data_IF_242736005936
#
_entry.id   IF_242736005936
#
_cell.length_a   1.000
_cell.length_b   1.000
_cell.length_c   1.000
_cell.angle_alpha   90.00
_cell.angle_beta   90.00
_cell.angle_gamma   90.00
#
_symmetry.space_group_name_H-M   'P 1'
#
loop_
_entity.id
_entity.type
_entity.pdbx_description
1 polymer ?
#
# COMPACT_ATOMS: atom_id res chain seq x y z
N UNK A 1 29.29 -39.12 12.80
CA UNK A 1 28.12 -38.65 12.55
C UNK A 1 27.07 -39.70 12.89
N UNK A 2 26.20 -39.75 13.79
CA UNK A 2 25.22 -41.05 13.98
C UNK A 2 23.85 -40.41 12.84
N UNK A 3 23.39 -41.25 12.13
CA UNK A 3 22.34 -41.28 10.92
C UNK A 3 21.60 -40.92 11.52
N UNK A 4 21.23 -40.75 12.96
CA UNK A 4 20.04 -40.11 13.81
C UNK A 4 20.22 -38.94 13.60
N UNK A 5 21.00 -38.26 13.57
CA UNK A 5 21.54 -36.42 13.61
C UNK A 5 20.99 -35.80 11.71
N UNK A 6 21.65 -36.72 11.43
CA UNK A 6 21.65 -36.31 9.84
C UNK A 6 19.78 -36.44 9.20
N UNK A 7 19.00 -37.73 10.16
CA UNK A 7 17.75 -37.90 9.15
C UNK A 7 16.82 -36.23 10.01
N UNK A 8 17.42 -36.02 11.46
CA UNK A 8 16.83 -34.71 12.10
C UNK A 8 16.80 -33.42 11.71
N UNK A 9 18.30 -33.31 10.90
CA UNK A 9 19.01 -32.23 10.40
C UNK A 9 18.50 -31.82 8.62
N UNK A 10 17.89 -33.46 8.09
CA UNK A 10 17.43 -33.18 6.44
C UNK A 10 15.80 -33.11 6.67
N UNK A 11 14.95 -33.89 7.95
CA UNK A 11 13.75 -33.24 8.49
C UNK A 11 13.07 -31.68 8.93
N UNK A 12 14.46 -31.00 9.56
CA UNK A 12 14.58 -29.77 9.71
C UNK A 12 14.62 -28.94 8.40
N UNK A 13 15.14 -28.86 7.78
CA UNK A 13 15.82 -28.01 6.92
C UNK A 13 14.37 -28.42 5.73
N UNK A 14 13.90 -29.47 5.62
CA UNK A 14 12.71 -29.69 4.86
C UNK A 14 12.11 -28.66 5.29
N UNK A 15 11.67 -29.06 6.46
CA UNK A 15 10.59 -28.07 7.00
C UNK A 15 10.86 -26.47 7.06
N UNK A 16 11.95 -26.21 7.33
CA UNK A 16 12.23 -24.54 7.08
C UNK A 16 12.22 -24.21 5.59
N UNK A 17 12.42 -24.73 5.03
CA UNK A 17 12.62 -24.61 3.25
C UNK A 17 11.45 -24.81 2.75
N UNK A 18 10.25 -25.71 3.74
CA UNK A 18 8.60 -25.88 2.98
C UNK A 18 8.36 -24.70 3.44
N UNK A 19 8.11 -24.20 4.76
CA UNK A 19 7.40 -23.11 5.31
C UNK A 19 7.94 -21.78 5.29
N UNK A 20 9.80 -21.69 5.09
CA UNK A 20 9.90 -20.78 4.78
C UNK A 20 9.30 -20.42 3.36
N UNK A 21 9.57 -20.79 2.09
CA UNK A 21 9.32 -20.97 1.14
C UNK A 21 7.53 -20.47 1.00
N UNK A 22 6.73 -21.17 1.55
CA UNK A 22 5.31 -20.86 2.20
C UNK A 22 5.32 -19.39 2.09
N UNK A 23 5.76 -19.51 3.16
CA UNK A 23 5.94 -17.68 3.96
C UNK A 23 5.79 -16.45 3.28
N UNK A 24 7.00 -16.54 2.11
CA UNK A 24 7.56 -15.67 0.97
C UNK A 24 6.13 -15.60 -0.11
N UNK A 25 6.07 -16.92 -0.51
CA UNK A 25 5.01 -16.79 -1.25
C UNK A 25 3.81 -16.13 -1.09
N UNK A 26 3.40 -16.52 0.44
CA UNK A 26 2.22 -15.69 0.85
C UNK A 26 2.57 -14.07 1.17
N UNK A 27 3.31 -13.96 1.87
CA UNK A 27 3.72 -12.46 1.58
C UNK A 27 4.09 -11.43 0.26
N UNK A 28 4.33 -12.08 -1.23
CA UNK A 28 4.63 -11.91 -2.22
C UNK A 28 3.06 -11.98 -3.10
N UNK A 29 2.27 -12.85 -2.25
CA UNK A 29 0.69 -12.16 -2.95
C UNK A 29 -0.24 -11.08 -2.53
N UNK A 30 -0.08 -11.12 -1.26
CA UNK A 30 -0.57 -10.10 -0.24
C UNK A 30 -0.04 -9.29 -0.96
N UNK A 31 1.61 -8.79 -0.97
CA UNK A 31 1.64 -7.21 -1.57
C UNK A 31 1.22 -7.41 -2.47
N UNK A 32 1.01 -8.05 -3.63
CA UNK A 32 -0.13 -7.81 -5.11
C UNK A 32 -1.04 -7.32 -5.25
N UNK A 33 -1.84 -8.03 -4.28
CA UNK A 33 -3.49 -7.93 -3.92
C UNK A 33 -3.62 -6.94 -3.32
N UNK A 34 -2.86 -6.26 -1.98
CA UNK A 34 -2.75 -4.94 -1.40
C UNK A 34 -2.35 -3.76 -2.69
N UNK A 35 -1.06 -3.85 -3.54
CA UNK A 35 -0.67 -3.22 -4.37
C UNK A 35 -1.99 -2.69 -5.58
N UNK A 36 -3.05 -3.86 -5.77
CA UNK A 36 -4.04 -3.70 -6.89
C UNK A 36 -4.95 -3.04 -6.10
N UNK A 37 -5.43 -3.51 -4.52
CA UNK A 37 -6.57 -2.45 -3.81
C UNK A 37 -6.07 -1.11 -3.70
N UNK A 38 -5.22 -0.94 -3.48
CA UNK A 38 -4.59 0.65 -3.53
C UNK A 38 -4.79 1.38 -4.39
N UNK A 39 -3.92 0.29 -5.96
CA UNK A 39 -4.63 1.49 -7.05
C UNK A 39 -5.89 1.83 -7.44
N UNK A 40 -6.62 0.49 -7.08
CA UNK A 40 -8.33 0.68 -7.55
C UNK A 40 -8.91 1.85 -6.65
N UNK A 41 -8.28 1.72 -5.55
CA UNK A 41 -9.11 2.93 -4.25
C UNK A 41 -8.17 4.33 -4.93
N UNK A 42 -7.16 4.69 -5.37
CA UNK A 42 -6.53 5.80 -5.90
C UNK A 42 -7.34 6.16 -6.65
N UNK A 43 -7.85 5.36 -8.29
CA UNK A 43 -9.00 5.25 -9.14
C UNK A 43 -9.94 5.82 -9.06
N UNK A 44 -10.85 5.33 -7.97
CA UNK A 44 -12.15 5.52 -6.81
C UNK A 44 -12.26 7.15 -6.34
N UNK A 45 -11.47 6.92 -5.97
CA UNK A 45 -11.10 8.59 -4.84
C UNK A 45 -10.68 9.79 -6.07
N UNK A 46 -10.16 9.52 -7.05
CA UNK A 46 -9.69 10.41 -7.62
C UNK A 46 -11.22 10.44 -9.02
N UNK A 47 -11.74 9.29 -9.32
CA UNK A 47 -12.92 9.87 -10.14
C UNK A 47 -13.49 10.62 -9.15
N UNK A 48 -13.94 10.20 -8.14
CA UNK A 48 -15.02 10.89 -6.93
C UNK A 48 -14.57 12.08 -7.14
N UNK A 49 -13.54 12.36 -6.75
CA UNK A 49 -13.21 14.00 -6.61
C UNK A 49 -13.17 14.95 -8.05
N UNK A 50 -12.65 14.23 -9.27
CA UNK A 50 -12.88 14.85 -10.01
C UNK A 50 -14.76 14.78 -10.87
N UNK A 51 -15.32 13.95 -10.18
CA UNK A 51 -16.83 14.62 -10.55
C UNK A 51 -17.01 15.47 -9.72
N UNK A 52 -17.24 15.43 -8.38
CA UNK A 52 -17.32 16.54 -7.29
C UNK A 52 -17.02 17.72 -7.98
N UNK A 53 -16.03 18.07 -8.18
CA UNK A 53 -15.28 19.04 -8.83
C UNK A 53 -16.03 19.63 -10.24
N UNK A 54 -16.18 18.83 -11.02
CA UNK A 54 -17.34 19.02 -11.99
C UNK A 54 -18.58 19.96 -12.10
N UNK A 55 -18.98 19.12 -11.40
CA UNK A 55 -20.70 19.13 -10.48
C UNK A 55 -20.57 20.30 -10.14
N UNK A 56 -19.29 21.02 -9.26
CA UNK A 56 -19.59 22.08 -8.30
C UNK A 56 -19.21 23.85 -8.83
N UNK A 57 -18.62 23.44 -10.32
CA UNK A 57 -18.72 24.50 -11.07
C UNK A 57 -17.10 24.81 -10.73
N UNK A 58 -15.86 24.29 -11.31
CA UNK A 58 -14.36 24.42 -11.06
C UNK A 58 -13.84 25.70 -10.64
N UNK A 59 -14.00 26.55 -10.46
CA UNK A 59 -13.62 27.98 -10.03
C UNK A 59 -11.88 27.29 -9.11
N UNK A 60 -11.09 27.66 -9.37
CA UNK A 60 -9.80 27.65 -8.55
C UNK A 60 -9.30 27.21 -6.95
N UNK A 61 -10.69 28.60 -6.52
CA UNK A 61 -10.76 28.46 -4.99
C UNK A 61 -11.56 27.39 -4.74
N UNK A 62 -12.26 27.13 -5.27
CA UNK A 62 -13.47 25.82 -5.13
C UNK A 62 -12.78 24.55 -5.41
N UNK A 63 -11.51 24.12 -6.27
CA UNK A 63 -10.71 23.38 -6.55
C UNK A 63 -9.65 23.35 -5.18
N UNK A 64 -9.10 24.68 -4.75
CA UNK A 64 -8.42 24.10 -3.88
C UNK A 64 -8.70 24.15 -2.36
N UNK A 65 -10.09 24.72 -1.88
CA UNK A 65 -10.70 24.11 -0.91
C UNK A 65 -11.73 22.66 -0.90
N UNK A 66 -11.92 22.45 -1.74
CA UNK A 66 -12.58 20.87 -2.03
C UNK A 66 -11.10 20.12 -2.00
N UNK A 67 -10.07 20.17 -2.54
CA UNK A 67 -8.74 19.19 -2.34
C UNK A 67 -8.49 19.24 -1.21
N UNK A 68 -8.21 20.68 -0.22
CA UNK A 68 -8.22 20.39 0.89
C UNK A 68 -9.06 20.02 2.04
N UNK A 69 -9.83 19.89 1.92
CA UNK A 69 -10.92 19.33 2.69
C UNK A 69 -10.67 17.91 2.91
N UNK A 70 -10.65 17.45 1.65
CA UNK A 70 -10.71 16.08 1.41
C UNK A 70 -9.09 15.16 1.48
N UNK A 71 -7.40 16.33 1.38
CA UNK A 71 -6.33 16.07 2.18
C UNK A 71 -6.61 16.01 4.08
N UNK A 72 -7.24 16.71 4.66
CA UNK A 72 -7.36 17.06 5.27
C UNK A 72 -8.28 15.91 6.90
N UNK A 73 -9.01 15.23 5.69
CA UNK A 73 -9.42 13.60 6.20
C UNK A 73 -7.86 12.82 6.38
N UNK A 74 -7.02 12.92 5.71
CA UNK A 74 -5.76 11.55 6.41
C UNK A 74 -5.20 10.99 5.65
N UNK A 75 -6.16 10.39 4.81
CA UNK A 75 -6.06 9.24 4.29
C UNK A 75 -4.74 9.04 2.95
N UNK A 76 -4.46 10.48 2.76
CA UNK A 76 -3.87 10.89 1.36
C UNK A 76 -2.52 10.98 1.36
N UNK A 77 -1.12 10.42 0.56
CA UNK A 77 0.00 11.12 0.65
C UNK A 77 0.23 11.89 -0.33
N UNK A 78 -1.01 12.32 -1.37
CA UNK A 78 -0.61 13.22 -2.11
C UNK A 78 -1.91 13.72 -2.49
N UNK A 79 -2.45 14.70 -3.07
CA UNK A 79 -3.32 15.12 -3.82
C UNK A 79 -2.71 16.50 -4.79
N UNK A 80 -2.88 16.36 -6.29
CA UNK A 80 -2.26 17.26 -6.80
C UNK A 80 -3.68 17.42 -8.23
N UNK A 81 -4.22 18.85 -8.51
CA UNK A 81 -4.79 19.20 -9.59
C UNK A 81 -4.17 20.26 -10.46
N UNK A 82 -3.89 19.31 -11.66
CA UNK A 82 -3.15 20.27 -12.79
C UNK A 82 -4.19 20.90 -13.68
N UNK A 83 -4.61 22.17 -14.55
CA UNK A 83 -4.97 22.53 -15.72
C UNK A 83 -4.58 22.13 -16.88
N UNK A 84 -5.38 22.02 -18.19
CA UNK A 84 -4.68 21.18 -19.39
C UNK A 84 -4.04 21.69 -19.79
N UNK A 85 -3.03 22.37 -19.23
CA UNK A 85 -1.61 22.91 -19.92
C UNK A 85 -0.55 22.49 -19.03
N UNK A 86 -1.21 21.65 -17.93
CA UNK A 86 0.15 20.97 -17.24
C UNK A 86 0.29 21.78 -16.03
N UNK A 87 0.14 23.14 -15.56
CA UNK A 87 0.16 24.15 -14.40
C UNK A 87 -0.38 23.79 -13.18
N UNK A 88 -0.10 23.66 -12.17
CA UNK A 88 -0.02 23.06 -10.81
C UNK A 88 -1.28 24.09 -10.09
N UNK A 89 -2.65 23.75 -10.06
CA UNK A 89 -3.42 24.72 -9.75
C UNK A 89 -3.58 24.13 -7.67
N UNK A 90 -3.90 23.12 -7.70
CA UNK A 90 -2.96 22.90 -6.08
C UNK A 90 -2.47 22.04 -6.06
N UNK A 91 -1.60 21.40 -4.99
CA UNK A 91 -0.74 20.70 -4.45
C UNK A 91 -0.71 20.33 -2.89
N UNK A 92 -1.16 18.94 -2.61
CA UNK A 92 -1.58 19.02 -1.31
C UNK A 92 -0.31 17.53 -0.74
N UNK A 93 0.36 17.71 -0.14
CA UNK A 93 1.62 16.02 0.19
C UNK A 93 1.78 16.10 1.79
N UNK A 94 1.11 15.24 1.78
CA UNK A 94 1.23 14.49 3.45
C UNK A 94 2.71 13.93 4.02
N UNK A 95 2.80 14.36 5.21
CA UNK A 95 4.07 13.61 6.00
C UNK A 95 3.78 12.20 5.87
N UNK A 96 5.11 11.26 5.34
CA UNK A 96 4.84 9.49 5.40
C UNK A 96 5.19 9.38 7.32
N UNK A 97 4.64 8.71 7.55
CA UNK A 97 5.09 8.37 9.24
C UNK A 97 5.24 6.82 8.73
N UNK A 98 5.81 6.40 9.26
CA UNK A 98 6.89 5.05 8.86
C UNK A 98 6.84 4.22 10.07
N UNK A 99 6.14 4.34 11.15
CA UNK A 99 5.96 3.92 12.15
C UNK A 99 5.28 2.68 12.31
N UNK A 100 4.91 2.07 10.92
CA UNK A 100 4.15 0.81 11.41
C UNK A 100 4.68 -0.54 10.80
N UNK A 101 5.59 -0.24 10.38
CA UNK A 101 6.45 -1.65 9.90
C UNK A 101 8.18 -1.04 9.83
N UNK A 102 8.94 -2.17 10.60
CA UNK A 102 10.66 -1.68 9.94
C UNK A 102 11.08 -1.38 8.66
N UNK A 103 11.90 0.05 8.64
CA UNK A 103 12.41 0.28 7.59
C UNK A 103 12.92 -0.98 6.74
N UNK A 104 13.92 -1.65 7.36
CA UNK A 104 14.37 -2.83 6.70
C UNK A 104 13.28 -3.66 5.69
N UNK A 105 12.26 -3.64 6.35
CA UNK A 105 10.69 -4.39 5.92
C UNK A 105 10.38 -4.12 4.76
N UNK A 106 9.99 -2.71 4.72
CA UNK A 106 9.92 -1.74 4.13
C UNK A 106 10.30 -1.53 2.66
N UNK A 107 11.65 -1.74 3.00
CA UNK A 107 12.66 -1.94 1.58
C UNK A 107 12.99 -3.36 1.34
N UNK A 108 12.83 -4.25 2.07
CA UNK A 108 12.63 -5.70 1.09
C UNK A 108 11.37 -6.11 0.87
N UNK A 109 10.35 -5.25 0.65
CA UNK A 109 8.97 -5.60 0.43
C UNK A 109 8.25 -4.18 -0.42
N UNK A 110 9.18 -3.35 -1.26
CA UNK A 110 7.90 -1.81 -1.12
C UNK A 110 6.74 -2.27 -1.89
N UNK A 111 5.55 -1.56 -1.75
CA UNK A 111 4.41 -1.36 -2.23
C UNK A 111 4.61 -0.50 -3.15
N UNK A 112 4.04 -0.52 -4.11
CA UNK A 112 4.19 0.62 -5.52
C UNK A 112 2.74 0.70 -6.07
N UNK A 113 2.00 1.29 -5.51
CA UNK A 113 0.49 1.57 -5.81
C UNK A 113 0.18 2.42 -7.31
N UNK A 114 -0.22 2.11 -7.87
CA UNK A 114 -0.23 3.36 -9.30
C UNK A 114 -1.51 4.25 -8.47
N UNK A 115 -1.05 6.05 -8.73
CA UNK A 115 -1.40 6.86 -8.58
C UNK A 115 -2.81 7.03 -9.52
N UNK A 116 -4.03 6.79 -9.07
CA UNK A 116 -5.37 7.37 -9.28
C UNK A 116 -5.26 8.83 -10.34
N UNK A 117 -6.04 8.68 -11.45
CA UNK A 117 -5.81 9.56 -13.06
C UNK A 117 -7.33 10.09 -12.94
N UNK A 118 -8.03 11.30 -12.88
CA UNK A 118 -8.77 11.63 -13.95
C UNK A 118 -9.37 12.81 -13.90
N UNK A 119 -10.10 13.22 -15.24
CA UNK A 119 -10.20 14.24 -15.62
C UNK A 119 -11.54 14.75 -14.83
N UNK A 120 -11.18 16.58 -14.28
CA UNK A 120 -12.23 17.77 -14.44
C UNK A 120 -12.69 18.27 -15.65
N UNK A 121 -14.39 17.57 -15.69
CA UNK A 121 -14.46 18.26 -17.30
C UNK A 121 -15.80 18.93 -16.54
N UNK A 122 -15.86 20.21 -17.34
CA UNK A 122 -17.31 20.98 -17.07
C UNK A 122 -18.03 20.69 -18.58
N UNK A 123 -19.13 20.97 -18.50
CA UNK A 123 -20.21 21.12 -20.02
C UNK A 123 -19.38 21.14 -21.21
N UNK A 124 -18.28 21.55 -21.15
CA UNK A 124 -17.59 22.42 -22.84
C UNK A 124 -16.44 21.85 -23.03
N UNK A 125 -16.10 21.57 -21.77
CA UNK A 125 -14.13 21.33 -21.80
C UNK A 125 -13.61 20.40 -20.83
N UNK A 126 -12.56 20.33 -20.90
CA UNK A 126 -11.44 19.59 -19.62
C UNK A 126 -11.25 20.92 -19.10
N UNK A 127 -11.16 20.91 -17.41
CA UNK A 127 -10.47 22.23 -16.91
C UNK A 127 -9.39 21.43 -16.40
N UNK A 128 -9.19 20.54 -15.75
CA UNK A 128 -8.06 19.92 -15.20
C UNK A 128 -8.10 18.27 -15.26
N UNK A 129 -6.84 17.79 -14.33
CA UNK A 129 -6.81 16.41 -14.05
C UNK A 129 -6.32 16.34 -12.56
N UNK A 130 -7.27 15.68 -12.19
CA UNK A 130 -6.81 15.47 -10.69
C UNK A 130 -5.93 14.05 -10.36
N UNK A 131 -4.91 13.62 -9.68
CA UNK A 131 -4.21 13.23 -9.47
C UNK A 131 -4.20 12.59 -7.60
N UNK A 132 -4.37 11.22 -7.09
CA UNK A 132 -4.70 11.24 -6.07
C UNK A 132 -3.84 9.87 -5.36
N UNK A 133 -2.82 9.60 -4.40
CA UNK A 133 -2.37 8.64 -3.88
C UNK A 133 -2.77 8.15 -2.28
N UNK A 134 -3.05 7.66 -2.31
CA UNK A 134 -3.36 6.73 -1.10
C UNK A 134 -2.25 6.74 0.17
N UNK A 135 -2.09 6.58 1.20
CA UNK A 135 -1.29 5.98 2.13
C UNK A 135 -1.34 4.78 2.44
N UNK A 136 0.19 4.35 1.89
CA UNK A 136 0.58 3.05 1.83
C UNK A 136 0.88 2.53 3.62
N UNK A 137 1.10 2.81 4.58
CA UNK A 137 1.09 2.81 6.14
C UNK A 137 0.14 1.30 6.24
N UNK A 138 -1.21 1.94 6.02
CA UNK A 138 -2.15 0.26 6.37
C UNK A 138 -1.59 -1.32 5.54
N UNK A 139 -1.30 -0.75 4.89
CA UNK A 139 -1.01 -2.37 3.92
C UNK A 139 0.58 -2.79 4.91
N UNK A 140 0.82 -1.62 5.00
CA UNK A 140 2.56 -2.34 5.80
C UNK A 140 1.99 -2.97 7.39
N UNK A 141 1.12 -2.17 7.88
CA UNK A 141 0.96 -2.82 9.24
C UNK A 141 0.33 -4.14 9.00
N UNK A 142 -0.51 -4.60 8.09
CA UNK A 142 -1.21 -5.57 7.79
C UNK A 142 -0.44 -6.57 7.66
N UNK A 143 0.87 -6.30 6.16
CA UNK A 143 2.12 -7.39 6.42
C UNK A 143 2.70 -7.24 7.11
N UNK A 144 3.22 -6.59 7.79
CA UNK A 144 4.00 -6.38 8.87
C UNK A 144 2.90 -7.91 10.44
N UNK A 145 2.02 -6.91 10.84
CA UNK A 145 0.75 -7.80 11.31
C UNK A 145 0.69 -9.49 11.30
N UNK A 146 0.79 -9.56 9.75
CA UNK A 146 1.05 -11.42 9.52
C UNK A 146 2.19 -12.21 9.67
N UNK A 147 3.13 -11.49 9.51
CA UNK A 147 4.40 -11.81 9.59
C UNK A 147 4.94 -12.35 11.01
N UNK A 148 4.45 -11.86 12.35
CA UNK A 148 4.61 -12.42 13.07
C UNK A 148 3.75 -13.25 14.19
N UNK A 149 2.95 -13.60 13.69
CA UNK A 149 2.13 -14.83 14.21
C UNK A 149 2.46 -16.25 13.88
N UNK A 150 3.68 -15.93 12.05
CA UNK A 150 3.57 -17.15 11.32
C UNK A 150 5.22 -17.71 12.00
N UNK A 151 5.86 -16.41 12.37
CA UNK A 151 7.55 -16.61 12.88
C UNK A 151 7.20 -17.19 14.22
N UNK A 152 6.18 -16.91 14.84
CA UNK A 152 6.30 -17.06 16.63
C UNK A 152 5.54 -19.07 16.54
N UNK A 153 4.72 -19.07 15.78
CA UNK A 153 4.02 -20.43 15.11
C UNK A 153 5.13 -21.16 14.85
N UNK A 154 6.01 -21.45 13.66
CA UNK A 154 7.55 -21.69 13.57
C UNK A 154 8.22 -22.08 15.04
N UNK A 155 8.63 -21.07 15.26
CA UNK A 155 9.54 -21.02 16.38
C UNK A 155 8.88 -22.00 17.26
N UNK A 156 7.87 -21.86 17.70
CA UNK A 156 7.02 -22.86 18.75
C UNK A 156 7.36 -24.59 18.20
N UNK A 157 6.78 -24.56 16.96
CA UNK A 157 7.28 -25.94 16.06
C UNK A 157 8.30 -26.16 16.20
N UNK A 158 9.68 -25.49 15.97
CA UNK A 158 11.02 -25.81 16.52
C UNK A 158 11.73 -26.33 17.98
N UNK A 159 10.60 -25.51 18.73
CA UNK A 159 11.20 -25.72 20.06
C UNK A 159 10.63 -27.62 20.68
N UNK A 160 9.14 -27.70 20.04
CA UNK A 160 8.54 -28.77 20.43
C UNK A 160 8.94 -29.76 19.39
N UNK A 161 9.71 -29.82 18.25
CA UNK A 161 10.16 -30.82 17.87
C UNK A 161 11.71 -31.14 17.99
N UNK A 162 12.32 -30.02 18.84
CA UNK A 162 13.67 -30.48 19.13
C UNK A 162 13.47 -30.92 20.67
N UNK A 163 13.28 -30.70 21.31
CA UNK A 163 12.58 -31.24 22.53
C UNK A 163 11.92 -32.55 22.96
N UNK A 164 11.92 -33.29 21.88
CA UNK A 164 11.63 -34.86 21.39
C UNK A 164 12.97 -35.60 20.86
#
# INVERSE_FOLDING_TARGET
MSMYRQFWLALFTSMLLAFGGSLIASLLSARAYLESQLSIKNADNASALALSLSLSNPEPATIELTTTALFDSGHYELIRVVDPEGNQIVERVGVVDDRDAPQWFMRWLPIHATPGQAKINNEVQQVGTVTVVSHNHFAYAMLWGSVWPTIAAMTFACLVGGSL
#
